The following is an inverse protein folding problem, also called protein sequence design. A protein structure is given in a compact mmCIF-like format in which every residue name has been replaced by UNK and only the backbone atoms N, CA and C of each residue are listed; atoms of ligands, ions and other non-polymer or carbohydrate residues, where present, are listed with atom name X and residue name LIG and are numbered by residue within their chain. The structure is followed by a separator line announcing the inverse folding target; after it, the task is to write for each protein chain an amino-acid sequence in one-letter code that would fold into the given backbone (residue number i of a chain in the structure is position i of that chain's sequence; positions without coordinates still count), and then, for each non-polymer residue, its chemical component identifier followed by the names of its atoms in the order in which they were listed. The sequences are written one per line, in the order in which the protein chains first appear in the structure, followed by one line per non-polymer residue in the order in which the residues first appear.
data_IF_891879558917
#
_entry.id   IF_891879558917
#
_cell.length_a   1.000
_cell.length_b   1.000
_cell.length_c   1.000
_cell.angle_alpha   90.00
_cell.angle_beta   90.00
_cell.angle_gamma   90.00
#
_symmetry.space_group_name_H-M   'P 1'
#
loop_
_entity.id
_entity.type
_entity.pdbx_description
1 polymer ?
2 non-polymer ?
3 water ?
#
# COMPACT_ATOMS: atom_id res chain seq x y z
N UNK A 1 9.05 -1.08 20.83
CA UNK A 1 9.16 -0.98 19.37
C UNK A 1 9.77 -2.38 19.31
N UNK A 2 8.88 -3.35 19.17
CA UNK A 2 9.26 -4.77 19.08
C UNK A 2 10.42 -4.93 18.10
N UNK A 3 11.05 -6.08 18.19
CA UNK A 3 12.19 -6.45 17.33
C UNK A 3 11.59 -7.02 16.04
N UNK A 4 10.33 -7.40 16.16
CA UNK A 4 9.56 -7.97 15.04
C UNK A 4 8.16 -7.36 14.97
N UNK A 5 7.79 -6.99 13.75
CA UNK A 5 6.49 -6.40 13.44
C UNK A 5 5.76 -6.98 12.23
N UNK A 6 4.83 -7.87 12.52
CA UNK A 6 4.01 -8.54 11.51
C UNK A 6 2.56 -8.24 11.89
N UNK A 7 1.86 -7.65 10.93
CA UNK A 7 0.45 -7.28 11.08
C UNK A 7 -0.49 -8.37 10.54
N UNK A 8 0.12 -9.29 9.81
CA UNK A 8 -0.58 -10.43 9.21
C UNK A 8 -1.19 -11.24 10.35
N UNK A 9 -0.30 -11.74 11.20
CA UNK A 9 -0.67 -12.55 12.37
C UNK A 9 -1.28 -11.65 13.45
N UNK A 10 -1.53 -10.42 13.05
CA UNK A 10 -2.13 -9.40 13.92
C UNK A 10 -3.59 -9.17 13.55
N UNK A 11 -3.96 -9.75 12.41
CA UNK A 11 -5.32 -9.67 11.87
C UNK A 11 -5.62 -8.27 11.33
N UNK A 12 -4.65 -7.75 10.60
CA UNK A 12 -4.74 -6.42 9.97
C UNK A 12 -4.79 -6.34 8.45
N UNK A 13 -4.18 -7.33 7.83
CA UNK A 13 -4.12 -7.46 6.36
C UNK A 13 -4.92 -8.70 5.97
N UNK A 14 -5.60 -8.57 4.84
CA UNK A 14 -6.42 -9.65 4.27
C UNK A 14 -5.58 -10.28 3.16
N UNK A 15 -6.17 -11.28 2.54
CA UNK A 15 -5.55 -12.02 1.43
C UNK A 15 -4.96 -11.03 0.43
N UNK A 16 -4.12 -11.56 -0.44
CA UNK A 16 -3.45 -10.79 -1.49
C UNK A 16 -4.32 -10.67 -2.74
N UNK A 17 -4.04 -9.62 -3.49
CA UNK A 17 -4.76 -9.32 -4.74
C UNK A 17 -3.83 -8.85 -5.87
N UNK A 18 -4.42 -8.75 -7.05
CA UNK A 18 -3.73 -8.31 -8.26
C UNK A 18 -4.50 -7.19 -8.96
N UNK A 19 -3.74 -6.19 -9.39
CA UNK A 19 -4.27 -5.02 -10.10
C UNK A 19 -4.55 -5.42 -11.55
N UNK A 20 -3.82 -6.44 -11.98
CA UNK A 20 -3.93 -7.00 -13.33
C UNK A 20 -3.22 -6.04 -14.29
N UNK A 21 -3.71 -6.05 -15.52
CA UNK A 21 -3.19 -5.19 -16.59
C UNK A 21 -3.66 -3.75 -16.42
N UNK A 22 -3.80 -3.38 -15.15
CA UNK A 22 -4.23 -2.03 -14.76
C UNK A 22 -3.13 -1.42 -13.88
N UNK A 23 -2.65 -0.28 -14.35
CA UNK A 23 -1.60 0.49 -13.66
C UNK A 23 -2.36 1.25 -12.58
N UNK A 24 -2.67 0.52 -11.52
CA UNK A 24 -3.39 1.06 -10.36
C UNK A 24 -2.97 0.71 -8.92
N UNK A 25 -1.65 0.25 -8.80
CA UNK A 25 -1.04 -0.10 -7.47
C UNK A 25 -1.29 1.00 -6.48
N UNK A 26 -1.50 2.24 -6.78
CA UNK A 26 -1.69 3.37 -5.86
C UNK A 26 -2.94 3.24 -5.00
N UNK A 27 -4.02 2.86 -5.67
CA UNK A 27 -5.33 2.67 -5.04
C UNK A 27 -5.41 1.42 -4.16
N UNK A 28 -4.60 0.44 -4.54
CA UNK A 28 -4.50 -0.84 -3.84
C UNK A 28 -3.69 -0.66 -2.55
N UNK A 29 -2.59 0.06 -2.71
CA UNK A 29 -1.67 0.37 -1.60
C UNK A 29 -2.46 1.07 -0.50
N UNK A 30 -3.29 2.01 -0.95
CA UNK A 30 -4.15 2.80 -0.07
C UNK A 30 -5.18 2.02 0.75
N UNK A 31 -5.96 1.24 0.03
CA UNK A 31 -7.01 0.39 0.61
C UNK A 31 -6.49 -0.46 1.76
N UNK A 32 -5.21 -0.80 1.65
CA UNK A 32 -4.50 -1.60 2.65
C UNK A 32 -4.11 -0.72 3.84
N UNK A 33 -3.75 0.51 3.51
CA UNK A 33 -3.34 1.52 4.50
C UNK A 33 -4.54 1.81 5.41
N UNK A 34 -5.54 2.44 4.80
CA UNK A 34 -6.78 2.80 5.49
C UNK A 34 -7.26 1.56 6.25
N UNK A 35 -7.37 0.48 5.49
CA UNK A 35 -7.79 -0.82 6.02
C UNK A 35 -7.19 -1.14 7.38
N UNK A 36 -5.86 -1.20 7.39
CA UNK A 36 -5.08 -1.48 8.59
C UNK A 36 -5.53 -0.69 9.82
N UNK A 37 -5.48 0.63 9.67
CA UNK A 37 -5.88 1.58 10.71
C UNK A 37 -7.32 1.33 11.17
N UNK A 38 -8.17 1.09 10.18
CA UNK A 38 -9.60 0.82 10.40
C UNK A 38 -9.88 -0.36 11.32
N UNK A 39 -8.95 -1.30 11.29
CA UNK A 39 -9.00 -2.52 12.11
C UNK A 39 -8.24 -2.42 13.43
N UNK A 40 -7.32 -1.47 13.46
CA UNK A 40 -6.48 -1.20 14.63
C UNK A 40 -7.13 -0.62 15.89
N UNK A 41 -8.26 0.03 15.67
CA UNK A 41 -9.05 0.65 16.74
C UNK A 41 -10.40 -0.03 16.98
N UNK A 42 -11.17 -0.09 15.90
CA UNK A 42 -12.51 -0.71 15.91
C UNK A 42 -12.53 -2.21 16.20
N UNK A 43 -11.50 -2.88 15.69
CA UNK A 43 -11.32 -4.32 15.86
C UNK A 43 -12.18 -5.04 14.81
N UNK A 44 -12.28 -4.40 13.66
CA UNK A 44 -13.04 -4.92 12.52
C UNK A 44 -12.23 -4.82 11.23
N UNK A 45 -11.81 -5.99 10.77
CA UNK A 45 -11.02 -6.13 9.54
C UNK A 45 -11.94 -6.09 8.31
N UNK A 46 -11.56 -5.22 7.38
CA UNK A 46 -12.30 -5.03 6.13
C UNK A 46 -11.54 -4.89 4.80
N UNK A 47 -12.23 -5.29 3.75
CA UNK A 47 -11.71 -5.23 2.38
C UNK A 47 -12.52 -4.16 1.65
N UNK A 48 -11.86 -3.05 1.41
CA UNK A 48 -12.45 -1.90 0.71
C UNK A 48 -12.08 -1.94 -0.77
N UNK A 49 -12.90 -1.27 -1.55
CA UNK A 49 -12.73 -1.17 -3.01
C UNK A 49 -11.68 -0.17 -3.50
N UNK A 50 -10.82 -0.68 -4.36
CA UNK A 50 -9.73 0.11 -4.97
C UNK A 50 -10.29 0.62 -6.30
N UNK A 51 -11.18 -0.20 -6.86
CA UNK A 51 -11.85 0.10 -8.13
C UNK A 51 -12.50 1.48 -8.04
N UNK A 52 -13.14 1.70 -6.91
CA UNK A 52 -13.83 2.97 -6.61
C UNK A 52 -12.84 4.13 -6.66
N UNK A 53 -11.71 3.92 -6.00
CA UNK A 53 -10.62 4.90 -5.94
C UNK A 53 -10.14 5.29 -7.33
N UNK A 54 -10.21 4.31 -8.22
CA UNK A 54 -9.81 4.47 -9.63
C UNK A 54 -10.78 5.36 -10.41
N UNK A 55 -12.04 4.95 -10.37
CA UNK A 55 -13.13 5.66 -11.04
C UNK A 55 -13.52 7.03 -10.49
N UNK A 56 -13.20 7.21 -9.22
CA UNK A 56 -13.47 8.47 -8.49
C UNK A 56 -12.37 9.53 -8.48
N UNK A 57 -11.15 9.04 -8.32
CA UNK A 57 -9.95 9.88 -8.29
C UNK A 57 -9.57 10.25 -9.72
N UNK A 58 -9.90 11.49 -10.06
CA UNK A 58 -9.62 12.05 -11.39
C UNK A 58 -8.28 12.78 -11.34
N UNK A 59 -7.84 13.01 -10.11
CA UNK A 59 -6.56 13.68 -9.82
C UNK A 59 -5.45 12.70 -10.18
N UNK A 60 -5.79 11.42 -10.03
CA UNK A 60 -4.88 10.31 -10.33
C UNK A 60 -5.31 9.98 -11.76
N UNK A 61 -4.47 9.19 -12.41
CA UNK A 61 -4.70 8.73 -13.79
C UNK A 61 -5.02 7.24 -13.84
N UNK A 62 -5.98 6.86 -13.01
CA UNK A 62 -6.45 5.47 -12.90
C UNK A 62 -5.60 4.29 -13.37
N UNK A 63 -6.12 3.61 -14.38
CA UNK A 63 -5.46 2.45 -14.99
C UNK A 63 -4.15 2.83 -15.68
N UNK A 64 -3.27 3.41 -14.89
CA UNK A 64 -1.94 3.84 -15.35
C UNK A 64 -1.44 5.19 -14.84
N UNK A 65 -1.19 5.21 -13.54
CA UNK A 65 -0.69 6.40 -12.84
C UNK A 65 -1.64 6.84 -11.72
N UNK A 66 -1.03 7.32 -10.65
CA UNK A 66 -1.75 7.81 -9.46
C UNK A 66 -0.88 8.22 -8.28
N UNK A 67 -1.55 8.66 -7.23
CA UNK A 67 -0.91 9.09 -5.98
C UNK A 67 -1.59 8.47 -4.76
N UNK A 68 -0.92 7.47 -4.22
CA UNK A 68 -1.38 6.73 -3.04
C UNK A 68 -1.82 7.74 -1.97
N UNK A 69 -1.32 8.95 -2.12
CA UNK A 69 -1.62 10.07 -1.22
C UNK A 69 -2.75 10.92 -1.79
N UNK A 70 -3.05 10.84 -3.04
CA UNK A 70 -4.67 11.25 -3.27
C UNK A 70 -5.78 10.37 -2.71
N UNK A 71 -5.65 9.09 -3.00
CA UNK A 71 -6.60 8.06 -2.55
C UNK A 71 -7.04 8.25 -1.10
N UNK A 72 -6.05 8.17 -0.22
CA UNK A 72 -6.25 8.33 1.22
C UNK A 72 -7.00 9.63 1.51
N UNK A 73 -6.40 10.72 1.07
CA UNK A 73 -6.95 12.07 1.23
C UNK A 73 -8.43 12.01 0.84
N UNK A 74 -8.65 11.44 -0.33
CA UNK A 74 -9.99 11.26 -0.90
C UNK A 74 -10.94 10.68 0.15
N UNK A 75 -10.59 9.48 0.59
CA UNK A 75 -11.36 8.74 1.60
C UNK A 75 -11.74 9.62 2.80
N UNK A 76 -10.70 10.15 3.43
CA UNK A 76 -10.84 11.03 4.60
C UNK A 76 -11.87 12.12 4.32
N UNK A 77 -11.74 12.70 3.14
CA UNK A 77 -12.62 13.77 2.66
C UNK A 77 -14.05 13.26 2.45
N UNK A 78 -14.15 12.24 1.62
CA UNK A 78 -15.42 11.59 1.28
C UNK A 78 -15.60 10.30 2.08
N UNK A 79 -14.99 9.25 1.57
CA UNK A 79 -15.02 7.92 2.18
C UNK A 79 -14.57 6.86 1.17
N UNK A 80 -14.98 5.63 1.46
CA UNK A 80 -14.68 4.47 0.63
C UNK A 80 -15.58 3.29 1.00
N UNK A 81 -15.97 2.56 -0.04
CA UNK A 81 -16.84 1.38 0.09
C UNK A 81 -16.09 0.06 0.25
N UNK A 82 -16.87 -0.98 0.47
CA UNK A 82 -16.36 -2.35 0.64
C UNK A 82 -15.91 -2.74 -0.77
N UNK A 83 -15.24 -3.87 -0.83
CA UNK A 83 -14.72 -4.44 -2.08
C UNK A 83 -15.74 -5.46 -2.59
N UNK A 84 -16.95 -5.33 -2.06
CA UNK A 84 -18.07 -6.20 -2.42
C UNK A 84 -19.11 -5.32 -3.10
N UNK A 85 -19.27 -4.13 -2.54
CA UNK A 85 -20.21 -3.12 -3.04
C UNK A 85 -19.46 -2.23 -4.03
N UNK A 86 -18.29 -2.70 -4.41
CA UNK A 86 -17.41 -2.01 -5.36
C UNK A 86 -16.14 -2.80 -5.71
N UNK A 87 -16.35 -4.09 -5.93
CA UNK A 87 -15.28 -5.03 -6.29
C UNK A 87 -14.43 -4.41 -7.40
N UNK A 88 -13.22 -4.92 -7.51
CA UNK A 88 -12.24 -4.49 -8.51
C UNK A 88 -12.54 -5.24 -9.81
N UNK A 89 -12.44 -4.49 -10.90
CA UNK A 89 -12.68 -5.01 -12.25
C UNK A 89 -11.39 -4.92 -13.07
N UNK A 90 -10.69 -3.81 -12.86
CA UNK A 90 -9.42 -3.52 -13.53
C UNK A 90 -9.36 -2.37 -14.53
N UNK A 91 -10.53 -1.83 -14.81
CA UNK A 91 -10.70 -0.70 -15.74
C UNK A 91 -11.37 0.50 -15.07
N UNK A 92 -10.73 1.64 -15.26
CA UNK A 92 -11.20 2.92 -14.71
C UNK A 92 -12.51 3.25 -15.42
N UNK A 93 -13.42 3.81 -14.64
CA UNK A 93 -14.75 4.21 -15.12
C UNK A 93 -15.40 5.33 -14.30
N UNK A 94 -16.70 5.47 -14.52
CA UNK A 94 -17.53 6.47 -13.83
C UNK A 94 -17.61 6.18 -12.33
N UNK A 95 -17.49 7.25 -11.56
CA UNK A 95 -17.55 7.21 -10.10
C UNK A 95 -18.94 6.65 -9.78
N UNK A 96 -18.94 5.66 -8.90
CA UNK A 96 -20.17 4.99 -8.44
C UNK A 96 -20.43 5.31 -6.97
N UNK A 97 -19.41 5.87 -6.35
CA UNK A 97 -19.45 6.27 -4.93
C UNK A 97 -20.89 6.65 -4.57
N UNK A 98 -21.27 7.84 -5.02
CA UNK A 98 -22.60 8.40 -4.79
C UNK A 98 -23.76 7.46 -5.13
N UNK A 99 -23.70 6.92 -6.34
CA UNK A 99 -24.70 5.98 -6.86
C UNK A 99 -24.78 4.71 -6.02
N UNK A 100 -23.62 4.32 -5.51
CA UNK A 100 -23.47 3.12 -4.67
C UNK A 100 -24.24 3.26 -3.35
N UNK A 101 -24.34 4.50 -2.90
CA UNK A 101 -25.04 4.86 -1.66
C UNK A 101 -24.09 5.25 -0.53
N UNK A 102 -24.63 5.17 0.67
CA UNK A 102 -23.89 5.49 1.91
C UNK A 102 -22.52 4.81 1.86
N UNK A 103 -21.55 5.53 2.40
CA UNK A 103 -20.15 5.07 2.47
C UNK A 103 -20.18 4.07 3.62
N UNK A 104 -19.09 3.33 3.72
CA UNK A 104 -18.89 2.31 4.76
C UNK A 104 -17.69 2.58 5.66
N UNK A 105 -16.68 3.17 5.04
CA UNK A 105 -15.42 3.53 5.71
C UNK A 105 -15.05 4.96 5.31
N UNK A 106 -14.58 5.70 6.30
CA UNK A 106 -14.15 7.09 6.13
C UNK A 106 -13.22 7.46 7.29
N UNK A 107 -11.99 7.79 6.91
CA UNK A 107 -10.94 8.19 7.85
C UNK A 107 -11.13 9.62 8.37
N UNK A 108 -10.15 10.04 9.15
CA UNK A 108 -10.13 11.38 9.75
C UNK A 108 -8.85 12.20 9.55
N UNK A 109 -8.25 11.98 8.39
CA UNK A 109 -7.01 12.67 7.99
C UNK A 109 -5.91 11.79 7.39
N UNK A 110 -4.94 12.46 6.79
CA UNK A 110 -3.79 11.82 6.16
C UNK A 110 -2.52 12.60 6.50
N UNK A 111 -1.48 11.83 6.79
CA UNK A 111 -0.16 12.37 7.14
C UNK A 111 0.90 11.55 6.40
N UNK A 112 2.02 12.21 6.14
CA UNK A 112 3.16 11.61 5.45
C UNK A 112 4.36 11.48 6.39
N UNK A 113 5.12 10.42 6.16
CA UNK A 113 6.32 10.11 6.94
C UNK A 113 7.50 10.80 6.24
N UNK A 114 8.34 11.40 7.06
CA UNK A 114 9.54 12.11 6.61
C UNK A 114 10.38 11.18 5.73
N UNK A 115 10.38 11.50 4.45
CA UNK A 115 11.12 10.74 3.43
C UNK A 115 12.54 10.48 3.94
N UNK A 116 13.18 9.52 3.29
CA UNK A 116 14.56 9.12 3.61
C UNK A 116 15.00 9.00 5.07
N UNK A 117 14.30 8.12 5.78
CA UNK A 117 14.56 7.84 7.20
C UNK A 117 13.85 6.53 7.53
N UNK A 118 14.65 5.49 7.63
CA UNK A 118 14.18 4.14 7.96
C UNK A 118 13.57 4.17 9.36
N UNK A 119 14.35 4.72 10.28
CA UNK A 119 13.95 4.86 11.69
C UNK A 119 12.51 5.36 11.78
N UNK A 120 12.21 6.31 10.91
CA UNK A 120 10.87 6.92 10.82
C UNK A 120 9.79 6.05 10.20
N UNK A 121 10.19 5.34 9.15
CA UNK A 121 9.32 4.43 8.41
C UNK A 121 8.78 3.37 9.37
N UNK A 122 9.71 2.69 10.00
CA UNK A 122 9.42 1.63 10.98
C UNK A 122 8.38 2.02 12.03
N UNK A 123 8.72 3.07 12.76
CA UNK A 123 7.86 3.62 13.82
C UNK A 123 6.39 3.63 13.40
N UNK A 124 6.14 4.32 12.30
CA UNK A 124 4.80 4.45 11.71
C UNK A 124 4.22 3.10 11.31
N UNK A 125 5.11 2.27 10.78
CA UNK A 125 4.77 0.91 10.34
C UNK A 125 4.51 0.05 11.57
N UNK A 126 4.96 0.57 12.70
CA UNK A 126 4.80 -0.08 14.01
C UNK A 126 3.46 0.29 14.65
N UNK A 127 3.05 1.52 14.37
CA UNK A 127 1.79 2.07 14.88
C UNK A 127 0.63 1.76 13.93
N UNK A 128 1.01 1.42 12.70
CA UNK A 128 0.07 1.07 11.64
C UNK A 128 0.78 1.06 10.28
N UNK A 129 0.37 0.10 9.47
CA UNK A 129 0.92 -0.08 8.11
C UNK A 129 0.97 1.27 7.41
N UNK A 130 1.70 1.28 6.30
CA UNK A 130 1.87 2.47 5.46
C UNK A 130 2.05 2.14 3.97
N UNK A 131 1.72 3.13 3.16
CA UNK A 131 1.82 3.04 1.70
C UNK A 131 3.21 3.62 1.38
N UNK A 132 3.98 2.81 0.67
CA UNK A 132 5.34 3.16 0.24
C UNK A 132 5.56 2.84 -1.24
N UNK A 133 6.46 3.61 -1.82
CA UNK A 133 6.84 3.47 -3.23
C UNK A 133 8.23 2.85 -3.38
N UNK A 134 8.62 2.68 -4.64
CA UNK A 134 9.92 2.12 -5.01
C UNK A 134 10.07 1.79 -6.50
N UNK A 135 11.25 1.26 -6.82
CA UNK A 135 11.60 0.87 -8.19
C UNK A 135 11.21 -0.59 -8.41
N UNK A 136 10.24 -0.76 -9.30
CA UNK A 136 9.72 -2.08 -9.68
C UNK A 136 10.00 -2.38 -11.15
N UNK A 137 10.08 -1.29 -11.91
CA UNK A 137 10.36 -1.34 -13.35
C UNK A 137 11.55 -2.30 -13.37
N UNK A 138 11.97 -2.66 -12.17
CA UNK A 138 13.09 -3.59 -11.96
C UNK A 138 12.86 -4.85 -12.79
N UNK A 139 13.97 -5.45 -13.19
CA UNK A 139 13.98 -6.68 -13.99
C UNK A 139 14.33 -7.84 -13.06
N UNK A 140 14.67 -7.47 -11.84
CA UNK A 140 15.04 -8.43 -10.78
C UNK A 140 13.89 -8.59 -9.79
N UNK A 141 13.37 -7.45 -9.38
CA UNK A 141 12.24 -7.37 -8.44
C UNK A 141 11.03 -7.98 -9.13
N UNK A 142 11.09 -7.96 -10.45
CA UNK A 142 10.04 -8.51 -11.31
C UNK A 142 10.04 -10.04 -11.31
N UNK A 143 11.24 -10.57 -11.13
CA UNK A 143 11.48 -12.02 -11.08
C UNK A 143 11.51 -12.70 -9.71
N UNK A 144 11.61 -11.85 -8.69
CA UNK A 144 11.64 -12.29 -7.29
C UNK A 144 10.54 -13.33 -7.05
N UNK A 145 11.00 -14.52 -6.69
CA UNK A 145 10.12 -15.66 -6.40
C UNK A 145 10.54 -16.16 -5.02
N UNK A 146 10.79 -15.20 -4.14
CA UNK A 146 11.19 -15.46 -2.76
C UNK A 146 12.66 -15.13 -2.48
N UNK A 147 12.85 -14.43 -1.36
CA UNK A 147 14.18 -14.02 -0.90
C UNK A 147 14.25 -12.62 -0.27
N UNK A 148 15.48 -12.18 -0.07
CA UNK A 148 15.78 -10.87 0.51
C UNK A 148 16.45 -10.07 -0.61
N UNK A 149 15.66 -9.18 -1.19
CA UNK A 149 16.11 -8.31 -2.28
C UNK A 149 17.09 -7.24 -1.80
N UNK A 150 18.24 -7.22 -2.46
CA UNK A 150 19.32 -6.26 -2.17
C UNK A 150 19.58 -5.51 -3.48
N UNK A 151 19.25 -6.17 -4.57
CA UNK A 151 19.40 -5.63 -5.92
C UNK A 151 19.66 -6.75 -6.93
N UNK A 152 20.31 -6.32 -7.88
CA UNK A 152 20.44 -4.81 -8.01
C UNK A 152 19.11 -4.14 -8.38
N UNK A 153 19.08 -2.84 -8.13
CA UNK A 153 17.91 -1.99 -8.41
C UNK A 153 18.37 -0.54 -8.34
N UNK A 154 17.47 0.34 -8.74
CA UNK A 154 17.70 1.80 -8.74
C UNK A 154 16.95 2.78 -7.83
N UNK A 155 17.13 4.05 -8.14
CA UNK A 155 16.49 5.16 -7.41
C UNK A 155 15.38 5.88 -8.18
N UNK A 156 14.91 5.20 -9.22
CA UNK A 156 13.84 5.71 -10.09
C UNK A 156 12.51 5.10 -9.64
N UNK A 157 11.96 5.70 -8.58
CA UNK A 157 10.68 5.28 -7.99
C UNK A 157 9.56 5.42 -9.02
N UNK A 158 8.70 4.40 -9.03
CA UNK A 158 7.54 4.33 -9.93
C UNK A 158 6.43 3.28 -9.79
N UNK A 159 6.43 2.65 -8.63
CA UNK A 159 5.44 1.61 -8.28
C UNK A 159 5.21 1.76 -6.77
N UNK A 160 3.94 1.66 -6.41
CA UNK A 160 3.48 1.76 -5.01
C UNK A 160 3.02 0.39 -4.51
N UNK A 161 3.40 0.11 -3.27
CA UNK A 161 3.06 -1.15 -2.59
C UNK A 161 2.78 -0.78 -1.13
N UNK A 162 2.90 -1.80 -0.28
CA UNK A 162 2.69 -1.67 1.17
C UNK A 162 3.60 -2.49 2.09
N UNK A 163 3.97 -1.85 3.19
CA UNK A 163 4.83 -2.46 4.22
C UNK A 163 3.88 -2.95 5.31
N UNK A 164 4.01 -4.23 5.62
CA UNK A 164 3.20 -4.90 6.65
C UNK A 164 4.08 -5.70 7.62
N UNK A 165 5.20 -5.08 7.98
CA UNK A 165 6.17 -5.65 8.91
C UNK A 165 7.65 -5.47 8.55
N UNK A 166 8.49 -5.67 9.56
CA UNK A 166 9.95 -5.55 9.43
C UNK A 166 10.62 -6.40 10.52
N UNK A 167 11.91 -6.64 10.29
CA UNK A 167 12.75 -7.43 11.21
C UNK A 167 14.05 -6.63 11.39
N UNK A 168 14.88 -7.16 12.29
CA UNK A 168 16.19 -6.57 12.61
C UNK A 168 16.92 -6.22 11.31
N UNK A 169 16.59 -6.99 10.28
CA UNK A 169 17.16 -6.82 8.93
C UNK A 169 16.42 -6.81 7.59
N UNK A 170 15.20 -7.33 7.64
CA UNK A 170 14.31 -7.41 6.47
C UNK A 170 13.00 -6.64 6.70
N UNK A 171 12.60 -5.93 5.65
CA UNK A 171 11.37 -5.13 5.65
C UNK A 171 10.40 -5.94 4.78
N UNK A 172 9.19 -6.09 5.31
CA UNK A 172 8.11 -6.83 4.64
C UNK A 172 7.17 -5.92 3.82
N UNK A 173 6.99 -6.32 2.57
CA UNK A 173 6.12 -5.60 1.62
C UNK A 173 5.06 -6.41 0.86
N UNK A 174 3.86 -5.85 0.87
CA UNK A 174 2.69 -6.45 0.19
C UNK A 174 2.65 -5.83 -1.21
N UNK A 175 2.76 -6.70 -2.20
CA UNK A 175 2.73 -6.32 -3.62
C UNK A 175 1.33 -6.45 -4.21
N UNK A 176 1.05 -5.56 -5.15
CA UNK A 176 -0.24 -5.51 -5.86
C UNK A 176 -0.35 -6.43 -7.08
N UNK A 177 0.50 -7.45 -7.07
CA UNK A 177 0.56 -8.47 -8.13
C UNK A 177 -0.07 -9.68 -7.45
N UNK A 178 -0.21 -10.74 -8.24
CA UNK A 178 -0.78 -12.02 -7.78
C UNK A 178 0.15 -12.66 -6.75
N UNK A 179 -0.36 -13.71 -6.13
CA UNK A 179 0.38 -14.48 -5.12
C UNK A 179 1.31 -15.43 -5.88
N UNK A 180 1.50 -15.10 -7.15
CA UNK A 180 2.37 -15.86 -8.06
C UNK A 180 3.64 -15.03 -8.28
N UNK A 181 3.96 -14.24 -7.26
CA UNK A 181 5.14 -13.37 -7.25
C UNK A 181 5.76 -13.33 -5.85
N UNK A 182 7.08 -13.19 -5.83
CA UNK A 182 7.87 -13.12 -4.60
C UNK A 182 7.55 -14.38 -3.78
N UNK A 183 7.24 -14.14 -2.52
CA UNK A 183 6.89 -15.21 -1.56
C UNK A 183 5.40 -15.17 -1.20
N UNK A 184 4.60 -15.57 -2.18
CA UNK A 184 3.13 -15.63 -2.04
C UNK A 184 2.46 -14.26 -2.07
N UNK A 185 3.02 -13.39 -2.91
CA UNK A 185 2.53 -12.02 -3.10
C UNK A 185 3.29 -11.09 -2.14
N UNK A 186 4.15 -11.72 -1.35
CA UNK A 186 4.99 -11.02 -0.36
C UNK A 186 6.46 -11.03 -0.81
N UNK A 187 7.16 -9.98 -0.38
CA UNK A 187 8.58 -9.79 -0.68
C UNK A 187 9.29 -9.08 0.48
N UNK A 188 10.44 -9.63 0.84
CA UNK A 188 11.29 -9.11 1.92
C UNK A 188 12.52 -8.43 1.30
N UNK A 189 12.63 -7.14 1.60
CA UNK A 189 13.74 -6.30 1.13
C UNK A 189 14.56 -6.16 2.42
N UNK A 190 15.82 -5.79 2.23
CA UNK A 190 16.78 -5.59 3.33
C UNK A 190 16.94 -4.12 3.74
N UNK A 191 16.97 -3.92 5.05
CA UNK A 191 17.13 -2.60 5.67
C UNK A 191 18.51 -2.59 6.33
N UNK A 192 18.86 -1.43 6.86
CA UNK A 192 20.13 -1.20 7.55
C UNK A 192 21.27 -1.60 6.61
N UNK A 193 21.68 -0.63 5.80
CA UNK A 193 22.76 -0.80 4.83
C UNK A 193 23.51 0.52 4.63
N UNK A 194 22.80 1.60 4.90
CA UNK A 194 23.33 2.97 4.79
C UNK A 194 22.55 3.74 3.72
N UNK A 195 22.10 2.98 2.73
CA UNK A 195 21.31 3.52 1.60
C UNK A 195 20.13 4.30 2.17
N UNK A 196 20.33 5.61 2.26
CA UNK A 196 19.32 6.55 2.76
C UNK A 196 18.04 6.46 1.94
N UNK A 197 18.22 6.60 0.63
CA UNK A 197 17.12 6.53 -0.35
C UNK A 197 16.39 5.23 -0.01
N UNK A 198 17.18 4.20 0.23
CA UNK A 198 16.69 2.86 0.58
C UNK A 198 16.69 2.15 -0.77
N UNK A 199 17.13 0.90 -0.73
CA UNK A 199 17.21 0.03 -1.91
C UNK A 199 15.86 0.10 -2.64
N UNK A 200 15.95 0.37 -3.93
CA UNK A 200 14.78 0.47 -4.82
C UNK A 200 13.97 1.75 -4.59
N UNK A 201 14.55 2.61 -3.76
CA UNK A 201 13.95 3.91 -3.41
C UNK A 201 12.66 3.75 -2.60
N UNK A 202 12.71 2.80 -1.67
CA UNK A 202 11.59 2.49 -0.77
C UNK A 202 11.38 3.50 0.36
N UNK A 203 12.29 4.46 0.41
CA UNK A 203 12.27 5.54 1.41
C UNK A 203 11.97 6.96 0.90
N UNK A 204 11.60 7.01 -0.37
CA UNK A 204 11.25 8.27 -1.05
C UNK A 204 10.07 9.05 -0.47
N UNK A 205 8.89 8.46 -0.62
CA UNK A 205 7.63 9.03 -0.13
C UNK A 205 6.55 8.04 0.32
N UNK A 206 6.35 8.02 1.63
CA UNK A 206 5.36 7.15 2.28
C UNK A 206 4.22 7.88 3.00
N UNK A 207 3.12 7.15 3.16
CA UNK A 207 1.91 7.65 3.83
C UNK A 207 0.77 6.96 4.59
N UNK A 208 -0.08 7.80 5.17
CA UNK A 208 -1.25 7.36 5.94
C UNK A 208 -2.32 8.22 6.61
N UNK A 209 -3.57 7.80 6.41
CA UNK A 209 -4.75 8.47 6.97
C UNK A 209 -4.50 8.77 8.46
N UNK A 210 -5.60 8.94 9.17
CA UNK A 210 -5.59 9.22 10.61
C UNK A 210 -6.96 8.64 10.99
N UNK A 211 -7.07 8.29 12.27
CA UNK A 211 -8.30 7.73 12.85
C UNK A 211 -8.35 8.04 14.35
N UNK A 212 -9.54 8.42 14.79
CA UNK A 212 -9.81 8.75 16.20
C UNK A 212 -10.51 7.57 16.89
X LIG B 1 3.03 -2.28 -12.29
X LIG B 1 3.39 -0.91 -11.96
X LIG B 1 5.13 -1.00 -12.05
X LIG B 1 5.76 -0.23 -12.76
X LIG B 1 3.29 -0.49 -10.57
X LIG B 1 1.44 0.10 -10.60
X LIG B 1 5.69 -1.93 -11.45
#
# INVERSE_FOLDING_TARGET
IPEYVDWRQKGAVTPVKNQGSCGSCWAFSAVVTIEGIIKIRTGNLNQYSEQELLDCDRRSYGCNGGYPWSALQLVAQYGIHYRNTYPYEGVQRYCRSREKGPYAAKTDGVRQVQPYNQGALLYSIANQPVSVVLQAAGKDFQLYRGGIFVGPCGNKVDHAVAAVGYGPNYILIKNSWGTGWGENGYIRIKRGTGNSYGVCGLYTSSFYPVKN
CYS N CA C O CB SG OXT
#
